data_IF_123921834247
#
_entry.id   IF_123921834247
#
_cell.length_a   1.000
_cell.length_b   1.000
_cell.length_c   1.000
_cell.angle_alpha   90.00
_cell.angle_beta   90.00
_cell.angle_gamma   90.00
#
_symmetry.space_group_name_H-M   'P 1'
#
loop_
_entity.id
_entity.type
_entity.pdbx_description
1 polymer ?
#
# COMPACT_ATOMS: atom_id res chain seq x y z
N UNK A 1 -8.72 12.01 -13.78
CA UNK A 1 -9.53 12.55 -13.00
C UNK A 1 -11.02 11.88 -14.20
N UNK A 2 -11.17 12.31 -15.47
CA UNK A 2 -12.42 11.86 -15.96
C UNK A 2 -13.26 10.78 -15.74
N UNK A 3 -11.77 9.87 -16.30
CA UNK A 3 -11.90 8.71 -16.19
C UNK A 3 -12.33 7.85 -15.11
N UNK A 4 -11.92 8.00 -13.89
CA UNK A 4 -11.99 7.82 -12.17
C UNK A 4 -13.41 8.24 -12.39
N UNK A 5 -13.86 9.25 -12.80
CA UNK A 5 -15.24 9.79 -12.35
C UNK A 5 -15.99 8.95 -13.48
N UNK A 6 -15.90 8.86 -14.18
CA UNK A 6 -16.72 7.51 -14.88
C UNK A 6 -16.92 6.50 -14.90
N UNK A 7 -15.83 5.69 -14.14
CA UNK A 7 -15.81 4.29 -13.24
C UNK A 7 -16.81 4.67 -12.12
N UNK A 8 -17.14 5.39 -11.12
CA UNK A 8 -17.09 5.50 -10.27
C UNK A 8 -19.01 6.08 -10.55
N UNK A 9 -19.31 6.79 -11.77
CA UNK A 9 -20.59 7.08 -12.15
C UNK A 9 -21.16 5.54 -12.74
N UNK A 10 -20.70 4.45 -12.76
CA UNK A 10 -20.79 2.86 -13.50
C UNK A 10 -21.06 2.50 -12.25
N UNK A 11 -20.15 2.14 -11.63
CA UNK A 11 -20.22 1.62 -10.32
C UNK A 11 -20.40 2.57 -8.86
N UNK A 12 -21.44 3.02 -8.84
CA UNK A 12 -21.67 3.76 -7.54
C UNK A 12 -21.40 3.41 -6.23
N UNK A 13 -21.38 1.97 -5.75
CA UNK A 13 -21.41 1.42 -4.73
C UNK A 13 -19.87 0.94 -4.19
N UNK A 14 -19.19 0.26 -5.81
CA UNK A 14 -17.99 0.25 -5.58
C UNK A 14 -17.23 -0.98 -4.30
N UNK A 15 -16.03 -1.24 -4.27
CA UNK A 15 -16.18 -2.68 -3.25
C UNK A 15 -15.72 -2.04 -1.50
N UNK A 16 -16.85 -2.60 -0.43
CA UNK A 16 -16.48 -2.44 0.86
C UNK A 16 -15.44 -3.04 1.54
N UNK A 17 -14.61 -2.17 2.00
CA UNK A 17 -13.05 -2.37 2.50
C UNK A 17 -13.28 -1.22 4.08
N UNK A 18 -12.40 -1.70 4.59
CA UNK A 18 -12.08 -0.98 5.98
C UNK A 18 -12.06 0.23 6.05
N UNK A 19 -12.83 1.20 4.94
CA UNK A 19 -12.28 2.52 5.09
C UNK A 19 -13.75 3.30 5.29
N UNK A 20 -13.83 4.04 5.99
CA UNK A 20 -15.31 4.75 6.21
C UNK A 20 -15.49 5.82 5.90
N UNK A 21 -16.69 5.79 4.96
CA UNK A 21 -17.40 6.75 3.89
C UNK A 21 -16.08 7.00 2.43
N UNK A 22 -15.50 5.59 1.78
CA UNK A 22 -14.60 5.52 0.84
C UNK A 22 -15.05 4.79 0.04
N UNK A 23 -15.22 5.45 -1.50
CA UNK A 23 -15.37 4.70 -2.44
C UNK A 23 -13.84 4.28 -2.95
N UNK A 24 -14.20 2.64 -3.13
CA UNK A 24 -13.09 1.83 -3.96
C UNK A 24 -13.34 1.05 -5.38
N UNK A 25 -12.61 1.26 -6.03
CA UNK A 25 -12.81 0.72 -7.35
C UNK A 25 -12.49 -0.63 -7.76
N UNK A 26 -13.62 -1.60 -8.54
CA UNK A 26 -13.55 -2.32 -8.74
C UNK A 26 -12.72 -2.48 -10.73
N UNK A 27 -13.24 -1.60 -11.11
CA UNK A 27 -12.47 -1.47 -12.57
C UNK A 27 -11.16 -1.05 -12.67
N UNK A 28 -10.35 -1.18 -14.33
CA UNK A 28 -9.12 -0.70 -14.28
C UNK A 28 -8.85 0.41 -15.47
N UNK A 29 -8.45 0.69 -15.43
CA UNK A 29 -8.22 1.80 -16.95
C UNK A 29 -7.52 1.67 -17.25
N UNK A 30 -7.97 2.78 -18.69
CA UNK A 30 -7.81 2.90 -19.99
C UNK A 30 -5.79 3.53 -19.32
N UNK A 31 -5.64 4.10 -18.97
CA UNK A 31 -4.13 4.45 -18.73
C UNK A 31 -3.45 3.78 -17.91
N UNK A 32 -4.02 2.30 -17.74
CA UNK A 32 -2.96 1.06 -17.59
C UNK A 32 -1.70 0.98 -17.28
N UNK A 33 -1.31 0.56 -18.62
CA UNK A 33 0.24 1.00 -19.50
C UNK A 33 1.20 1.79 -18.80
N UNK A 34 0.52 3.32 -18.57
CA UNK A 34 1.83 4.25 -18.26
C UNK A 34 1.44 4.60 -16.89
N UNK A 35 0.45 3.98 -16.27
CA UNK A 35 0.49 3.47 -14.57
C UNK A 35 1.46 2.36 -14.23
N UNK A 36 1.13 1.28 -14.82
CA UNK A 36 2.54 0.09 -15.03
C UNK A 36 3.80 0.62 -15.05
N UNK A 37 3.93 1.62 -16.05
CA UNK A 37 5.02 1.71 -16.09
C UNK A 37 5.72 2.32 -15.36
N UNK A 38 5.21 3.87 -14.55
CA UNK A 38 5.35 4.46 -12.92
C UNK A 38 5.78 3.27 -11.92
N UNK A 39 4.48 3.14 -11.74
CA UNK A 39 4.76 1.82 -10.48
C UNK A 39 6.20 1.06 -10.45
N UNK A 40 6.44 -0.01 -12.00
CA UNK A 40 7.26 -0.68 -12.11
C UNK A 40 8.71 0.37 -12.12
N UNK A 41 9.04 1.40 -12.51
CA UNK A 41 10.05 2.05 -12.36
C UNK A 41 10.36 2.52 -11.24
N UNK A 42 9.39 2.92 -10.30
CA UNK A 42 9.32 3.25 -8.85
C UNK A 42 10.31 1.79 -8.06
N UNK A 43 9.48 0.55 -8.44
CA UNK A 43 9.53 -1.12 -7.83
C UNK A 43 11.12 -1.20 -8.50
N UNK A 44 11.90 -1.01 -9.18
CA UNK A 44 12.40 -1.28 -9.90
C UNK A 44 13.68 -0.54 -9.29
N UNK A 45 13.82 0.67 -8.90
CA UNK A 45 14.65 1.41 -8.19
C UNK A 45 14.76 1.21 -6.88
N UNK A 46 13.65 0.50 -6.26
CA UNK A 46 13.25 0.05 -4.84
C UNK A 46 14.08 -1.28 -4.61
N UNK A 47 14.09 -2.09 -5.31
CA UNK A 47 14.73 -3.50 -5.86
C UNK A 47 16.30 -3.17 -6.14
N UNK A 48 16.49 -2.24 -6.94
CA UNK A 48 17.93 -2.02 -7.07
C UNK A 48 18.61 -1.31 -6.27
N UNK A 49 18.19 -0.75 -4.77
CA UNK A 49 18.88 -0.41 -3.64
C UNK A 49 19.00 -1.61 -2.65
N UNK A 50 17.64 -2.29 -2.75
CA UNK A 50 17.76 -3.50 -1.05
C UNK A 50 18.19 -5.13 -2.26
N UNK A 51 18.32 -5.11 -3.09
CA UNK A 51 18.61 -6.41 -3.84
C UNK A 51 19.39 -6.01 -5.08
N UNK A 52 20.38 -5.45 -5.19
CA UNK A 52 21.03 -5.17 -6.08
C UNK A 52 21.51 -6.85 -6.89
N UNK A 53 21.81 -6.45 -8.41
CA UNK A 53 22.01 -7.52 -9.40
C UNK A 53 21.02 -8.60 -9.21
N UNK A 54 19.59 -8.40 -8.48
CA UNK A 54 19.02 -9.77 -9.17
C UNK A 54 17.77 -9.13 -9.63
N UNK A 55 17.54 -10.31 -11.13
CA UNK A 55 16.45 -9.87 -11.40
C UNK A 55 15.13 -9.93 -10.93
N UNK A 56 14.31 -9.46 -10.70
CA UNK A 56 13.06 -9.47 -10.33
C UNK A 56 11.82 -9.07 -11.29
N UNK A 57 11.15 -9.68 -10.88
CA UNK A 57 9.53 -9.99 -11.73
C UNK A 57 8.99 -9.35 -10.63
N UNK A 58 7.38 -8.79 -10.57
CA UNK A 58 6.46 -8.50 -9.88
C UNK A 58 4.97 -8.48 -10.41
N UNK A 59 4.65 -9.34 -9.56
CA UNK A 59 2.90 -8.88 -10.12
C UNK A 59 2.33 -8.10 -9.01
N UNK A 60 2.08 -7.04 -9.92
CA UNK A 60 0.90 -5.66 -9.45
C UNK A 60 -0.63 -5.87 -9.44
N UNK A 61 -0.82 -5.27 -8.30
CA UNK A 61 -2.41 -5.36 -8.23
C UNK A 61 -3.05 -3.50 -7.80
N UNK A 62 -3.91 -2.93 -7.93
CA UNK A 62 -4.15 -1.95 -8.16
C UNK A 62 -5.82 -1.75 -7.78
N UNK A 63 -5.77 -0.38 -7.04
CA UNK A 63 -7.03 -0.04 -7.21
C UNK A 63 -7.39 1.78 -6.77
N UNK A 64 -8.49 2.42 -6.68
CA UNK A 64 -8.55 3.49 -7.08
C UNK A 64 -9.24 3.55 -5.48
N UNK A 65 -8.81 4.83 -5.08
CA UNK A 65 -9.96 5.21 -3.16
C UNK A 65 -10.42 6.01 -3.62
N UNK A 66 -11.45 6.67 -4.04
CA UNK A 66 -12.21 8.28 -3.03
C UNK A 66 -12.36 8.46 -1.69
N UNK A 67 -11.91 9.24 -0.83
CA UNK A 67 -12.12 9.59 -0.23
C UNK A 67 -12.74 10.81 -0.05
N UNK A 68 -14.43 10.46 0.38
CA UNK A 68 -15.25 12.13 0.66
C UNK A 68 -14.63 12.97 1.77
N UNK A 69 -15.15 14.14 1.55
CA UNK A 69 -15.14 15.09 2.80
C UNK A 69 -16.05 13.95 4.21
N UNK A 70 -15.15 13.79 5.32
CA UNK A 70 -15.58 12.97 6.49
C UNK A 70 -14.95 11.81 6.36
N UNK A 71 -14.45 10.95 5.65
CA UNK A 71 -14.13 9.93 4.94
C UNK A 71 -12.65 9.67 6.10
N UNK A 72 -12.34 8.32 6.30
CA UNK A 72 -10.63 8.22 6.50
C UNK A 72 -10.95 6.94 6.38
N UNK A 73 -9.44 6.17 6.18
CA UNK A 73 -8.62 4.76 6.49
C UNK A 73 -8.69 4.11 7.82
N UNK A 74 -8.91 3.85 8.04
CA UNK A 74 -8.68 2.75 9.56
C UNK A 74 -7.02 2.20 9.58
N UNK A 75 -7.12 2.05 10.74
CA UNK A 75 -5.70 1.23 10.53
C UNK A 75 -5.31 0.06 9.97
N UNK A 76 -4.45 -0.66 9.56
CA UNK A 76 -4.84 -1.63 8.79
C UNK A 76 -3.28 -1.87 8.32
N UNK A 77 -2.93 -3.31 8.06
CA UNK A 77 -1.99 -3.51 6.89
C UNK A 77 -1.73 -4.35 5.54
N UNK A 78 -1.20 -4.67 4.54
CA UNK A 78 -1.65 -5.28 3.37
C UNK A 78 -0.52 -6.53 3.75
N UNK A 79 0.09 -7.12 4.89
CA UNK A 79 0.93 -8.43 5.08
C UNK A 79 0.05 -9.68 4.25
N UNK A 80 -1.00 -9.63 4.45
CA UNK A 80 -1.90 -10.87 4.03
C UNK A 80 -2.46 -10.62 2.53
N UNK A 81 -2.05 -9.82 1.69
CA UNK A 81 -2.52 -9.84 0.83
C UNK A 81 -1.75 -10.23 -0.61
N UNK A 82 -0.42 -11.12 0.19
CA UNK A 82 0.48 -11.58 -0.81
C UNK A 82 1.21 -10.86 -1.57
N UNK A 83 1.33 -9.57 -0.77
CA UNK A 83 2.52 -8.67 -0.94
C UNK A 83 3.53 -8.07 -0.41
N UNK A 84 4.86 -8.00 -0.73
CA UNK A 84 6.15 -7.56 -0.07
C UNK A 84 6.00 -5.83 0.08
N UNK A 85 5.44 -5.36 -1.30
CA UNK A 85 5.22 -4.00 -1.16
C UNK A 85 4.27 -3.14 -1.12
N UNK A 86 3.64 -2.40 -0.93
CA UNK A 86 2.59 -1.38 -0.77
C UNK A 86 2.45 -0.19 -1.45
N UNK A 87 1.82 0.69 -1.54
CA UNK A 87 2.05 1.84 -3.23
C UNK A 87 0.54 2.57 -2.65
N UNK A 88 1.03 3.98 -2.77
CA UNK A 88 0.21 5.21 -3.12
C UNK A 88 0.50 5.83 -4.26
N UNK A 89 -0.30 6.22 -4.82
CA UNK A 89 -0.03 7.61 -5.96
C UNK A 89 -1.38 8.66 -6.10
N UNK A 90 -0.54 9.74 -5.39
CA UNK A 90 -2.07 10.35 -5.32
C UNK A 90 -2.86 11.43 -6.78
N UNK A 91 -3.72 11.27 -7.03
CA UNK A 91 -4.22 11.77 -8.18
C UNK A 91 -4.78 13.40 -8.06
N UNK A 92 -4.96 13.09 -6.37
CA UNK A 92 -5.99 14.66 -5.73
C UNK A 92 -5.37 14.63 -4.43
N UNK A 93 -4.86 15.04 -3.44
CA UNK A 93 -4.54 14.92 -2.21
C UNK A 93 -4.22 16.08 -1.49
N UNK A 94 -3.73 17.18 -1.61
CA UNK A 94 -3.49 18.34 -0.73
C UNK A 94 -4.65 18.93 0.19
N UNK A 95 -4.59 18.96 1.58
CA UNK A 95 -5.13 19.39 2.10
C UNK A 95 -6.11 18.19 2.76
N UNK A 96 -6.10 17.32 2.15
CA UNK A 96 -7.48 15.78 2.55
C UNK A 96 -7.19 14.77 3.58
N UNK A 97 -6.06 15.22 4.57
CA UNK A 97 -5.41 14.68 5.76
C UNK A 97 -4.45 13.52 5.20
N UNK A 98 -3.59 13.45 6.44
CA UNK A 98 -1.90 12.54 5.98
C UNK A 98 -2.71 11.19 6.10
N UNK A 99 -1.46 10.57 5.06
CA UNK A 99 -0.87 9.06 5.79
C UNK A 99 -0.68 8.81 6.57
N UNK A 100 -0.56 8.14 7.48
CA UNK A 100 0.25 7.81 8.77
C UNK A 100 1.13 6.63 8.64
N UNK A 101 2.51 6.59 9.52
CA UNK A 101 3.08 4.87 9.54
C UNK A 101 2.92 4.91 10.57
N UNK A 102 2.76 3.40 11.39
CA UNK A 102 3.12 2.98 12.79
C UNK A 102 4.99 3.12 12.55
N UNK A 103 5.63 3.59 13.85
CA UNK A 103 6.37 3.46 13.94
C UNK A 103 7.20 1.96 14.90
N UNK A 104 8.02 1.42 14.79
CA UNK A 104 8.38 0.26 15.39
C UNK A 104 8.14 0.44 17.53
N UNK A 105 8.49 1.62 17.81
CA UNK A 105 8.04 2.00 19.04
C UNK A 105 6.23 1.70 19.06
N UNK A 106 5.91 2.25 18.19
CA UNK A 106 4.25 2.53 18.27
C UNK A 106 3.89 0.82 18.36
N UNK A 107 4.01 0.39 17.58
CA UNK A 107 3.96 -1.64 17.44
C UNK A 107 3.70 -1.46 18.52
N UNK A 108 4.90 -1.72 19.36
CA UNK A 108 4.98 -1.78 20.97
C UNK A 108 4.38 -1.20 21.58
N UNK A 109 3.82 -0.16 21.31
CA UNK A 109 2.82 0.58 22.64
C UNK A 109 1.46 0.62 22.43
N UNK A 110 1.26 -0.40 21.40
CA UNK A 110 0.21 -0.92 20.83
C UNK A 110 -0.54 -2.28 21.84
N UNK A 111 0.79 -2.93 21.60
CA UNK A 111 0.85 -4.02 22.71
C UNK A 111 0.42 -3.78 24.67
N UNK A 112 0.44 -2.33 24.52
CA UNK A 112 0.75 -1.94 26.11
C UNK A 112 -0.40 -0.64 26.28
N UNK A 113 -1.85 -0.89 26.46
CA UNK A 113 -2.66 -0.07 26.62
C UNK A 113 -2.35 0.89 27.81
N UNK A 114 -2.34 2.42 27.06
CA UNK A 114 -2.37 3.73 28.37
C UNK A 114 -1.38 4.33 27.94
N UNK A 115 -0.17 4.33 27.20
CA UNK A 115 0.68 5.44 26.29
C UNK A 115 0.27 5.62 25.29
N UNK A 116 0.41 7.21 25.05
CA UNK A 116 -0.14 8.65 24.43
C UNK A 116 0.83 7.42 23.16
N UNK A 117 -0.01 7.67 22.15
CA UNK A 117 0.05 7.51 20.39
C UNK A 117 1.54 8.92 20.27
N UNK A 118 2.46 9.06 20.62
CA UNK A 118 3.47 9.90 19.80
C UNK A 118 4.33 9.15 19.18
N UNK A 119 4.27 9.42 17.45
CA UNK A 119 5.87 8.92 16.75
C UNK A 119 5.45 8.00 15.89
N UNK A 120 3.79 8.58 15.02
CA UNK A 120 3.64 8.07 14.08
C UNK A 120 4.33 9.15 12.66
N UNK A 121 4.95 8.38 12.07
CA UNK A 121 5.59 9.28 10.48
C UNK A 121 4.20 9.68 9.69
N UNK A 122 4.40 10.67 9.58
CA UNK A 122 2.89 11.41 8.82
C UNK A 122 3.64 11.92 7.15
N UNK A 123 3.05 11.29 5.99
CA UNK A 123 3.41 12.30 4.69
C UNK A 123 1.69 12.70 4.58
N UNK A 124 2.11 14.81 4.05
CA UNK A 124 1.16 14.94 3.44
C UNK A 124 0.91 14.76 2.22
N UNK A 125 -0.64 14.60 1.62
CA UNK A 125 0.16 13.83 0.19
C UNK A 125 -0.24 14.99 -1.06
N UNK A 126 0.35 15.02 -1.78
CA UNK A 126 0.53 16.13 -2.56
C UNK A 126 0.17 15.56 -4.07
N UNK A 127 -0.23 16.03 -4.76
CA UNK A 127 -0.60 15.87 -6.78
C UNK A 127 0.49 15.06 -7.28
N UNK A 128 0.30 13.89 -7.49
CA UNK A 128 1.80 13.22 -7.95
C UNK A 128 2.81 12.92 -7.44
N UNK A 129 2.52 13.17 -6.03
CA UNK A 129 3.40 12.04 -5.29
C UNK A 129 2.80 10.10 -5.13
N UNK A 130 4.25 9.64 -5.34
CA UNK A 130 4.11 8.22 -4.89
C UNK A 130 5.06 8.17 -3.91
N UNK A 131 4.34 6.95 -3.28
CA UNK A 131 4.75 6.78 -1.99
C UNK A 131 4.87 4.95 -1.89
N UNK A 132 6.08 4.34 -1.50
CA UNK A 132 6.08 2.83 -1.62
C UNK A 132 6.85 2.70 0.06
N UNK A 133 5.86 1.55 0.34
CA UNK A 133 6.22 1.10 2.25
C UNK A 133 6.33 -0.54 2.25
N UNK A 134 6.70 -1.10 2.86
CA UNK A 134 6.40 -2.47 3.09
C UNK A 134 5.39 -3.13 3.40
N UNK A 135 4.89 -3.46 2.73
CA UNK A 135 3.14 -4.59 2.82
C UNK A 135 2.71 -4.82 4.36
N UNK A 136 3.60 -5.12 5.38
CA UNK A 136 3.30 -5.09 6.52
C UNK A 136 3.29 -4.43 7.42
N UNK A 137 3.30 -3.16 7.14
CA UNK A 137 4.08 -1.82 7.89
C UNK A 137 2.12 -1.21 8.57
N UNK A 138 1.94 -0.90 9.37
CA UNK A 138 0.68 -0.79 9.92
C UNK A 138 0.50 0.81 9.48
N UNK A 139 -0.36 1.59 9.03
CA UNK A 139 -1.18 2.83 8.48
C UNK A 139 -2.76 2.97 8.70
N UNK A 140 -2.75 4.59 8.94
CA UNK A 140 -4.01 4.25 8.64
C UNK A 140 -3.84 6.08 7.83
N UNK A 141 -5.32 6.87 7.13
CA UNK A 141 -5.20 7.76 6.85
C UNK A 141 -6.41 8.81 7.47
N UNK A 142 -5.98 10.14 7.72
CA UNK A 142 -6.84 10.89 9.11
C UNK A 142 -8.30 11.14 8.36
N UNK A 143 -8.63 12.15 8.81
CA UNK A 143 -9.81 12.56 8.39
C UNK A 143 -10.10 13.31 7.46
N UNK A 144 -10.60 13.24 6.25
CA UNK A 144 -10.86 14.50 5.17
C UNK A 144 -11.59 15.60 5.71
N UNK A 145 -10.83 16.70 6.32
CA UNK A 145 -11.40 17.31 7.29
C UNK A 145 -11.64 19.13 5.79
N UNK A 146 -10.93 18.37 4.43
CA UNK A 146 -11.62 19.47 4.04
C UNK A 146 -12.76 19.41 3.07
N UNK A 147 -13.10 20.01 2.12
CA UNK A 147 -14.28 20.25 1.55
C UNK A 147 -14.34 19.40 0.04
N UNK A 148 -12.75 18.71 -0.20
CA UNK A 148 -12.78 18.45 -1.75
C UNK A 148 -12.37 17.13 -1.27
N UNK A 149 -12.42 16.14 -2.55
CA UNK A 149 -12.45 14.91 -2.52
C UNK A 149 -10.94 14.37 -2.17
N UNK A 150 -10.11 13.03 -1.51
CA UNK A 150 -9.26 12.64 -1.80
C UNK A 150 -9.47 11.55 -2.99
N UNK A 151 -8.43 11.81 -3.77
CA UNK A 151 -8.34 10.77 -4.84
C UNK A 151 -6.93 9.84 -4.74
N UNK A 152 -6.61 8.81 -4.50
CA UNK A 152 -5.65 7.78 -4.66
C UNK A 152 -5.54 6.65 -5.71
N UNK A 153 -4.51 6.52 -6.35
CA UNK A 153 -4.94 5.05 -6.66
C UNK A 153 -3.47 4.04 -5.98
N UNK A 154 -3.87 2.94 -4.59
CA UNK A 154 -3.23 2.47 -3.91
C UNK A 154 -3.26 1.02 -4.76
N UNK A 155 -1.54 0.51 -4.66
CA UNK A 155 -1.54 -1.00 -5.00
C UNK A 155 -0.86 -1.65 -3.88
N UNK A 156 -0.80 -2.89 -4.57
CA UNK A 156 0.45 -4.36 -3.75
C UNK A 156 0.84 -4.42 -4.93
N UNK A 157 2.23 -4.85 -4.52
CA UNK A 157 3.59 -5.80 -5.20
C UNK A 157 4.14 -7.22 -4.68
N UNK A 158 3.94 -8.11 -5.36
CA UNK A 158 4.49 -9.15 -4.91
C UNK A 158 5.56 -9.80 -5.90
N UNK A 159 6.86 -9.95 -5.27
CA UNK A 159 7.85 -10.00 -6.17
C UNK A 159 8.17 -11.76 -6.13
N UNK A 160 8.79 -11.70 -7.44
CA UNK A 160 8.89 -13.25 -8.22
C UNK A 160 10.43 -13.16 -8.19
N UNK A 161 11.27 -13.54 -7.04
CA UNK A 161 12.66 -13.80 -7.03
C UNK A 161 12.71 -15.31 -7.70
N UNK A 162 13.85 -14.88 -9.30
CA UNK A 162 14.28 -16.58 -9.05
C UNK A 162 15.16 -16.75 -8.70
N UNK A 163 15.05 -17.96 -7.69
CA UNK A 163 15.67 -18.88 -6.96
C UNK A 163 16.61 -19.76 -7.74
N UNK A 164 17.52 -19.17 -7.82
CA UNK A 164 18.77 -19.98 -8.32
C UNK A 164 18.85 -21.28 -7.17
N UNK A 165 18.55 -22.82 -7.06
CA UNK A 165 17.74 -23.41 -6.51
C UNK A 165 19.07 -23.95 -5.64
N UNK A 166 19.54 -23.14 -4.56
CA UNK A 166 20.27 -23.38 -3.53
C UNK A 166 19.18 -23.65 -2.18
N UNK A 167 18.48 -25.12 -2.26
CA UNK A 167 18.03 -25.85 -1.16
C UNK A 167 19.01 -25.78 -0.34
N UNK A 168 19.03 -24.83 0.81
CA UNK A 168 20.01 -25.49 2.03
C UNK A 168 19.24 -26.24 2.46
N UNK A 169 19.74 -27.80 2.16
CA UNK A 169 18.89 -28.76 2.78
C UNK A 169 19.59 -28.95 4.46
N UNK A 170 18.62 -28.70 4.89
CA UNK A 170 19.34 -28.63 6.80
C UNK A 170 19.69 -30.20 6.71
N UNK A 171 20.97 -30.71 7.78
CA UNK A 171 21.20 -32.26 7.64
C UNK A 171 19.97 -32.80 9.06
N UNK A 172 19.64 -33.64 8.35
CA UNK A 172 18.65 -34.71 8.77
C UNK A 172 19.52 -35.20 10.05
N UNK A 173 19.37 -34.53 11.57
CA UNK A 173 19.39 -34.92 12.58
C UNK A 173 18.73 -35.92 13.12
N UNK A 174 18.83 -37.26 12.26
CA UNK A 174 18.28 -38.63 13.25
C UNK A 174 19.33 -39.23 13.78
N UNK A 175 19.12 -39.20 14.94
CA UNK A 175 19.84 -39.39 16.23
C UNK A 175 19.41 -40.75 16.43
N UNK A 176 20.05 -41.75 15.30
CA UNK A 176 20.36 -43.09 15.97
C UNK A 176 20.10 -43.57 17.73
N UNK A 177 19.08 -44.20 18.44
CA UNK A 177 19.31 -44.24 19.46
C UNK A 177 20.00 -45.89 19.65
N UNK A 178 20.76 -46.38 19.86
CA UNK A 178 21.19 -47.46 20.11
C UNK A 178 20.50 -47.82 21.92
#
# INVERSE_FOLDING_TARGET
MGEIEGIKKKDPIGLPGGNVGCWRSIEKYKCEAELYKAIGLMLSSWADHYFPNKPMDAQITYWTNINEPGSANLFHSHYRADADVSGVYYVQGKDTGVIRFATHEQMNKMIRPGQPYSNMIGHEPREGDMLLFPSYLLHDVEVNRSNRQRISIAFNAAFNFAVKDNVISMPNNTKETK
#
